data_IF_029236651444
#
_entry.id   IF_029236651444
#
_cell.length_a   1.000
_cell.length_b   1.000
_cell.length_c   1.000
_cell.angle_alpha   90.00
_cell.angle_beta   90.00
_cell.angle_gamma   90.00
#
_symmetry.space_group_name_H-M   'P 1'
#
loop_
_entity.id
_entity.type
_entity.pdbx_description
1 polymer ?
#
# COMPACT_ATOMS: atom_id res chain seq x y z
N UNK A 1 -12.57 -25.33 1.96
CA UNK A 1 -11.50 -24.58 1.70
C UNK A 1 -12.20 -23.43 1.02
N UNK A 2 -12.53 -21.99 1.53
CA UNK A 2 -12.62 -20.91 0.66
C UNK A 2 -11.42 -20.66 -0.71
N UNK A 3 -11.23 -20.44 -1.71
CA UNK A 3 -10.09 -19.40 -2.36
C UNK A 3 -10.56 -18.29 -2.31
N UNK A 4 -9.86 -17.34 -2.34
CA UNK A 4 -9.84 -16.07 -2.25
C UNK A 4 -9.00 -15.26 -3.36
N UNK A 5 -9.27 -14.49 -4.30
CA UNK A 5 -8.41 -13.43 -5.00
C UNK A 5 -8.26 -12.29 -4.88
N UNK A 6 -7.05 -11.70 -4.68
CA UNK A 6 -6.67 -10.80 -4.41
C UNK A 6 -6.64 -9.59 -5.80
N UNK A 7 -6.89 -8.58 -6.09
CA UNK A 7 -6.45 -7.81 -6.91
C UNK A 7 -5.62 -6.78 -5.64
N UNK A 8 -4.47 -6.50 -5.95
CA UNK A 8 -3.54 -5.29 -5.68
C UNK A 8 -3.51 -4.40 -6.37
N UNK A 9 -4.31 -3.62 -6.38
CA UNK A 9 -4.35 -2.27 -7.05
C UNK A 9 -2.98 -1.28 -6.71
N UNK A 10 -3.26 -0.22 -7.44
CA UNK A 10 -2.08 0.78 -6.69
C UNK A 10 -2.01 1.84 -6.01
N UNK A 11 -3.54 1.82 -6.10
CA UNK A 11 -4.43 2.44 -5.07
C UNK A 11 -5.87 2.26 -4.47
N UNK A 12 -5.90 1.27 -4.86
CA UNK A 12 -7.11 0.12 -3.80
C UNK A 12 -6.70 -1.27 -4.94
N UNK A 13 -7.39 -1.89 -3.65
CA UNK A 13 -7.42 -3.39 -3.53
C UNK A 13 -9.56 -3.74 -3.25
N UNK A 14 -9.36 -4.90 -3.86
CA UNK A 14 -10.45 -6.01 -3.78
C UNK A 14 -9.93 -6.75 -3.44
N UNK A 15 -11.02 -7.83 -2.80
CA UNK A 15 -10.99 -9.12 -2.65
C UNK A 15 -11.89 -9.84 -2.76
N UNK A 16 -12.15 -10.62 -3.23
CA UNK A 16 -13.28 -11.74 -4.30
C UNK A 16 -13.21 -13.42 -3.57
N UNK A 17 -14.52 -13.47 -3.18
CA UNK A 17 -14.68 -14.92 -2.65
C UNK A 17 -14.50 -16.27 -3.39
N UNK A 18 -14.76 -17.33 -3.88
CA UNK A 18 -15.34 -18.22 -4.61
C UNK A 18 -16.20 -19.01 -3.19
N UNK A 19 -17.59 -18.75 -3.73
CA UNK A 19 -18.66 -19.37 -2.84
C UNK A 19 -20.17 -19.18 -3.50
N UNK A 20 -20.71 -20.38 -2.78
CA UNK A 20 -22.54 -20.58 -2.99
C UNK A 20 -22.32 -20.41 -4.64
N UNK A 21 -21.64 -21.29 -5.19
CA UNK A 21 -21.60 -21.64 -7.23
C UNK A 21 -21.65 -20.40 -7.62
N UNK A 22 -21.16 -19.15 -7.10
CA UNK A 22 -19.93 -17.69 -7.74
C UNK A 22 -19.15 -17.52 -7.33
N UNK A 23 -18.86 -16.30 -7.43
CA UNK A 23 -17.85 -15.07 -6.76
C UNK A 23 -18.68 -13.97 -6.22
N UNK A 24 -18.43 -13.86 -4.76
CA UNK A 24 -18.59 -12.40 -4.16
C UNK A 24 -17.59 -11.29 -4.03
N UNK A 25 -17.44 -10.33 -3.80
CA UNK A 25 -16.65 -9.22 -3.50
C UNK A 25 -17.00 -8.97 -1.97
N UNK A 26 -15.69 -9.03 -1.00
CA UNK A 26 -15.83 -9.35 0.36
C UNK A 26 -15.86 -7.72 0.74
N UNK A 27 -16.73 -7.29 1.48
CA UNK A 27 -16.91 -6.29 2.25
C UNK A 27 -15.81 -5.74 3.00
N UNK A 28 -14.80 -4.51 3.49
CA UNK A 28 -14.18 -4.40 4.53
C UNK A 28 -14.83 -3.83 5.50
N UNK A 29 -14.42 -3.07 6.83
CA UNK A 29 -15.12 -3.01 7.86
C UNK A 29 -15.80 -1.77 8.15
N UNK A 30 -15.61 -0.83 7.03
CA UNK A 30 -17.08 0.15 6.83
C UNK A 30 -17.46 -0.06 5.19
N UNK A 31 -18.08 -1.53 5.33
CA UNK A 31 -18.90 -1.88 4.47
C UNK A 31 -18.23 -1.70 2.87
N UNK A 32 -16.87 -1.26 2.73
CA UNK A 32 -16.84 -1.13 0.93
C UNK A 32 -16.16 -2.05 0.27
N UNK A 33 -16.25 -2.36 -0.74
CA UNK A 33 -15.95 -3.37 -1.61
C UNK A 33 -14.47 -2.90 -1.82
N UNK A 34 -13.60 -2.11 -1.92
CA UNK A 34 -12.92 -1.47 -2.26
C UNK A 34 -12.00 -1.07 -0.46
N UNK A 35 -10.90 -1.23 -1.00
CA UNK A 35 -10.17 -0.62 0.31
C UNK A 35 -8.71 -0.12 -0.05
N UNK A 36 -8.47 1.33 0.13
CA UNK A 36 -7.50 1.85 0.26
C UNK A 36 -5.54 0.93 0.03
N UNK A 37 -5.30 1.32 -0.91
CA UNK A 37 -3.77 0.75 -1.24
C UNK A 37 -2.49 1.23 -0.35
N UNK A 38 -3.12 1.67 0.76
CA UNK A 38 -2.10 2.57 1.61
C UNK A 38 -1.94 1.80 3.27
N UNK A 39 -0.80 2.21 4.21
CA UNK A 39 -0.04 1.86 4.93
C UNK A 39 0.51 3.56 5.85
N UNK A 40 0.03 3.78 7.14
CA UNK A 40 0.29 4.63 7.57
C UNK A 40 0.70 4.23 8.84
N UNK A 41 2.34 4.69 8.97
CA UNK A 41 2.79 4.48 10.52
C UNK A 41 2.81 5.25 11.47
N UNK A 42 2.74 5.16 12.59
CA UNK A 42 2.25 5.72 14.27
C UNK A 42 3.47 5.41 15.17
N UNK A 43 3.97 6.00 15.99
CA UNK A 43 5.23 5.73 16.81
C UNK A 43 4.32 4.12 18.01
N UNK A 44 3.16 3.87 17.73
CA UNK A 44 2.98 2.67 18.29
C UNK A 44 2.06 1.51 17.46
N UNK A 45 1.98 1.85 16.47
CA UNK A 45 0.96 0.83 15.51
C UNK A 45 0.92 1.14 13.95
N UNK A 46 0.55 0.46 12.91
CA UNK A 46 -0.16 0.75 11.57
C UNK A 46 -1.34 0.67 11.51
N UNK A 47 -1.71 1.49 10.44
CA UNK A 47 -2.98 1.92 10.10
C UNK A 47 -2.57 1.34 8.87
N UNK A 48 -3.68 0.76 8.01
CA UNK A 48 -4.25 0.21 6.57
C UNK A 48 -5.44 0.01 6.63
N UNK A 49 -5.70 0.44 5.00
CA UNK A 49 -6.78 -0.01 4.22
C UNK A 49 -7.34 1.88 4.73
N UNK A 50 -8.40 2.02 4.69
CA UNK A 50 -9.24 3.37 5.49
C UNK A 50 -8.80 3.98 6.67
N UNK A 51 -8.36 3.26 7.67
CA UNK A 51 -7.90 3.99 8.56
C UNK A 51 -6.27 4.48 8.01
N UNK A 52 -5.78 4.32 7.06
CA UNK A 52 -4.49 4.83 6.55
C UNK A 52 -4.56 6.01 5.99
N UNK A 53 -5.75 5.88 5.29
CA UNK A 53 -5.85 7.06 3.78
C UNK A 53 -6.69 7.99 5.02
N UNK A 54 -7.47 7.72 6.05
CA UNK A 54 -8.18 8.75 7.08
C UNK A 54 -7.38 9.69 7.61
N UNK A 55 -6.02 9.36 8.22
CA UNK A 55 -4.75 10.13 8.33
C UNK A 55 -3.27 11.02 7.33
N UNK A 56 -3.78 10.23 6.17
CA UNK A 56 -2.46 10.23 5.37
C UNK A 56 -2.35 11.78 4.89
N UNK A 57 -3.05 12.81 5.52
CA UNK A 57 -2.89 14.24 5.29
C UNK A 57 -1.98 14.57 6.27
N UNK A 58 -2.33 14.23 7.95
CA UNK A 58 -2.24 14.82 8.84
C UNK A 58 -0.10 13.91 9.03
N UNK A 59 -0.08 12.86 8.11
CA UNK A 59 1.62 12.32 8.35
C UNK A 59 1.75 11.45 7.01
N UNK A 60 2.20 12.70 6.02
CA UNK A 60 2.05 12.21 4.91
C UNK A 60 3.99 11.36 4.75
N UNK A 61 4.80 11.49 5.46
CA UNK A 61 5.91 10.99 5.69
C UNK A 61 5.76 9.92 5.80
N UNK A 62 4.92 9.69 7.05
CA UNK A 62 4.83 8.12 7.26
C UNK A 62 3.85 7.53 6.87
N UNK A 63 2.92 8.13 5.50
CA UNK A 63 1.85 7.52 5.17
C UNK A 63 2.15 6.75 3.69
N UNK A 64 2.26 5.55 3.20
CA UNK A 64 2.85 5.44 1.83
C UNK A 64 1.51 4.71 1.29
N UNK A 65 1.66 5.19 0.22
CA UNK A 65 0.76 4.61 -0.85
C UNK A 65 1.52 4.49 -2.34
N UNK A 66 0.93 3.86 -3.54
CA UNK A 66 1.41 4.37 -4.94
C UNK A 66 2.49 3.17 -5.51
N UNK A 67 3.13 2.34 -4.28
CA UNK A 67 4.25 1.60 -3.97
C UNK A 67 4.13 0.66 -4.82
N UNK A 68 3.61 -0.04 -6.03
CA UNK A 68 2.92 -1.18 -6.53
C UNK A 68 3.80 -1.16 -7.79
N UNK A 69 4.17 -0.37 -8.15
CA UNK A 69 5.22 0.25 -9.36
C UNK A 69 6.19 -0.04 -9.78
N UNK A 70 7.00 0.36 -7.77
CA UNK A 70 7.87 -0.44 -7.77
C UNK A 70 8.97 -1.60 -7.14
N UNK A 71 8.02 -2.34 -7.50
CA UNK A 71 7.82 -4.14 -6.93
C UNK A 71 8.91 -4.16 -8.27
N UNK A 72 10.23 -4.82 -8.07
CA UNK A 72 11.16 -5.86 -8.53
C UNK A 72 11.82 -4.81 -9.63
N UNK A 73 11.53 -3.42 -9.08
CA UNK A 73 12.71 -1.78 -9.95
C UNK A 73 13.49 -2.08 -9.29
N UNK A 74 14.67 -1.58 -9.46
CA UNK A 74 16.04 -0.93 -9.59
C UNK A 74 15.76 0.23 -8.86
N UNK A 75 16.45 0.80 -7.82
CA UNK A 75 16.03 1.98 -7.35
C UNK A 75 16.57 3.29 -8.33
N UNK A 76 17.74 2.81 -8.91
CA UNK A 76 18.44 3.84 -10.07
C UNK A 76 18.12 3.66 -11.32
N UNK A 77 16.89 3.30 -11.28
CA UNK A 77 16.15 3.03 -12.73
C UNK A 77 15.51 4.71 -13.06
N UNK A 78 15.51 5.33 -13.82
CA UNK A 78 15.40 6.36 -14.64
C UNK A 78 13.57 6.75 -14.09
N UNK A 79 12.21 5.38 -14.64
CA UNK A 79 11.16 5.90 -14.41
C UNK A 79 11.17 5.61 -12.73
N UNK A 80 11.63 5.14 -12.08
CA UNK A 80 11.76 4.78 -10.44
C UNK A 80 12.21 6.17 -9.98
N UNK A 81 13.07 6.61 -10.32
CA UNK A 81 14.04 8.25 -10.20
C UNK A 81 12.42 9.47 -10.57
N UNK A 82 11.81 9.21 -11.44
CA UNK A 82 11.03 10.12 -11.67
C UNK A 82 9.44 9.98 -11.07
N UNK A 83 8.94 8.35 -10.62
CA UNK A 83 8.15 7.89 -9.58
C UNK A 83 8.08 8.63 -8.20
N UNK A 84 9.67 8.64 -8.04
CA UNK A 84 9.81 9.13 -6.31
C UNK A 84 10.07 10.73 -6.29
N UNK A 85 9.81 11.36 -7.31
CA UNK A 85 9.78 13.09 -6.91
C UNK A 85 7.97 13.22 -6.70
N UNK A 86 7.42 12.53 -6.74
CA UNK A 86 5.76 12.32 -6.91
C UNK A 86 5.75 11.96 -5.10
N UNK A 87 6.49 11.22 -4.17
CA UNK A 87 6.03 10.85 -3.00
C UNK A 87 6.76 11.41 -2.34
N UNK A 88 5.62 11.31 -0.87
CA UNK A 88 5.57 12.55 0.09
C UNK A 88 5.92 11.82 0.94
N UNK A 89 7.11 10.71 1.25
CA UNK A 89 7.86 9.85 1.57
C UNK A 89 8.91 9.63 1.14
N UNK A 90 10.11 9.49 1.70
CA UNK A 90 11.41 8.85 1.69
C UNK A 90 11.66 7.85 1.13
N UNK A 91 12.37 7.34 0.15
CA UNK A 91 13.08 6.26 -0.40
C UNK A 91 14.39 6.65 -0.97
N UNK A 92 15.20 5.02 -0.05
CA UNK A 92 16.74 4.96 -0.69
C UNK A 92 16.90 3.86 -1.16
N UNK A 93 18.23 4.01 -1.26
CA UNK A 93 18.89 2.62 -2.22
C UNK A 93 18.95 1.38 -0.86
N UNK A 94 18.38 0.41 -1.14
CA UNK A 94 18.77 -0.67 -0.53
C UNK A 94 20.04 -0.94 -1.08
N UNK A 95 20.70 -2.04 0.24
CA UNK A 95 22.01 -3.17 -0.14
C UNK A 95 21.53 -3.51 -1.24
N UNK A 96 20.28 -4.42 -1.89
CA UNK A 96 20.49 -4.90 -2.84
C UNK A 96 20.53 -4.41 -4.43
N UNK A 97 20.53 -3.01 -4.20
CA UNK A 97 19.96 -1.94 -4.99
C UNK A 97 18.44 -1.39 -5.54
N UNK A 98 17.51 -2.03 -4.63
CA UNK A 98 16.65 -1.93 -5.15
C UNK A 98 16.04 -0.57 -3.98
N UNK A 99 14.13 -0.23 -4.41
CA UNK A 99 13.56 0.54 -3.54
C UNK A 99 13.66 0.49 -2.34
N UNK A 100 13.96 1.23 -1.48
CA UNK A 100 13.46 0.92 0.77
C UNK A 100 12.72 2.20 0.84
N UNK A 101 11.64 1.66 1.40
CA UNK A 101 10.53 3.01 1.80
C UNK A 101 10.87 3.46 3.26
N UNK A 102 11.56 4.91 3.31
CA UNK A 102 12.15 5.12 5.05
C UNK A 102 10.88 5.29 5.60
N UNK A 103 10.30 4.93 6.90
CA UNK A 103 9.39 5.29 7.75
C UNK A 103 9.66 5.87 9.39
N UNK A 104 8.99 6.32 10.01
CA UNK A 104 9.32 6.60 11.67
C UNK A 104 8.27 5.71 12.09
N UNK A 105 8.84 4.61 12.64
CA UNK A 105 8.07 3.40 13.22
C UNK A 105 8.29 3.03 14.53
N UNK A 106 7.86 2.69 15.93
CA UNK A 106 8.33 2.34 17.34
C UNK A 106 9.88 2.77 17.71
N UNK A 107 9.79 4.04 17.88
CA UNK A 107 10.51 4.58 18.44
C UNK A 107 10.65 4.89 20.11
#
# INVERSE_FOLDING_TARGET
MSVVGLDLGNEKCIIGVARQRGIDDVLNDEGRRETPAMVSFSDNQRYIGTAAASTATMNPKNSVSQIKRLIGRRFRDPEVQRDLQLFSFRVSEGSDGGPLINVNYLK
#
